data_IF_804484737187
#
_entry.id   IF_804484737187
#
_cell.length_a   1.000
_cell.length_b   1.000
_cell.length_c   1.000
_cell.angle_alpha   90.00
_cell.angle_beta   90.00
_cell.angle_gamma   90.00
#
_symmetry.space_group_name_H-M   'P 1'
#
loop_
_entity.id
_entity.type
_entity.pdbx_description
1 polymer ?
#
# COMPACT_ATOMS: atom_id res chain seq x y z
N UNK A 1 -34.52 -38.29 5.53
CA UNK A 1 -32.72 -38.52 4.92
C UNK A 1 -32.86 -37.59 3.74
N UNK A 2 -33.77 -37.94 2.41
CA UNK A 2 -33.93 -36.83 1.41
C UNK A 2 -33.82 -35.24 1.63
N UNK A 3 -34.68 -34.88 2.89
CA UNK A 3 -34.55 -33.49 3.24
C UNK A 3 -33.13 -33.24 3.87
N UNK A 4 -32.32 -33.89 4.44
CA UNK A 4 -30.96 -33.13 4.96
C UNK A 4 -29.67 -33.12 3.28
N UNK A 5 -30.29 -33.95 2.54
CA UNK A 5 -29.80 -34.28 1.59
C UNK A 5 -29.64 -32.80 0.72
N UNK A 6 -30.75 -32.20 0.59
CA UNK A 6 -31.25 -30.40 0.14
C UNK A 6 -30.14 -29.97 0.69
N UNK A 7 -30.66 -30.10 2.26
CA UNK A 7 -30.16 -28.90 2.72
C UNK A 7 -28.54 -28.56 2.79
N UNK A 8 -27.94 -29.68 2.70
CA UNK A 8 -26.42 -30.29 2.28
C UNK A 8 -25.65 -29.81 0.95
N UNK A 9 -26.80 -29.73 0.15
CA UNK A 9 -26.50 -29.54 -1.11
C UNK A 9 -26.52 -27.90 -1.52
N UNK A 10 -27.69 -26.84 -0.77
CA UNK A 10 -27.86 -25.31 -0.69
C UNK A 10 -26.18 -25.31 0.10
N UNK A 11 -25.88 -25.40 1.42
CA UNK A 11 -24.75 -24.99 1.91
C UNK A 11 -23.55 -25.14 1.18
N UNK A 12 -23.40 -26.31 0.38
CA UNK A 12 -21.96 -26.55 -0.59
C UNK A 12 -22.16 -25.62 -1.94
N UNK A 13 -23.15 -25.05 -2.15
CA UNK A 13 -23.62 -23.85 -3.30
C UNK A 13 -23.35 -22.41 -2.68
N UNK A 14 -23.54 -22.56 -1.36
CA UNK A 14 -23.12 -20.75 -0.73
C UNK A 14 -22.03 -20.78 -0.59
N UNK A 15 -21.40 -22.07 -0.27
CA UNK A 15 -19.12 -21.76 -0.17
C UNK A 15 -18.78 -21.78 -1.25
N UNK A 16 -19.12 -21.78 -3.06
CA UNK A 16 -18.28 -21.76 -3.84
C UNK A 16 -18.75 -19.90 -4.28
N UNK A 17 -19.30 -19.26 -3.46
CA UNK A 17 -19.98 -17.78 -4.00
C UNK A 17 -18.97 -17.03 -2.98
N UNK A 18 -17.92 -17.81 -2.05
CA UNK A 18 -17.00 -16.89 -1.42
C UNK A 18 -14.96 -16.75 -1.95
N UNK A 19 -15.26 -17.83 -2.72
CA UNK A 19 -14.29 -17.80 -3.52
C UNK A 19 -13.85 -17.04 -4.94
N UNK A 20 -15.16 -16.39 -5.34
CA UNK A 20 -15.20 -14.66 -6.14
C UNK A 20 -14.36 -13.56 -5.51
N UNK A 21 -14.62 -13.24 -4.45
CA UNK A 21 -14.21 -11.94 -3.85
C UNK A 21 -12.89 -11.71 -3.26
N UNK A 22 -11.73 -13.05 -3.91
CA UNK A 22 -10.40 -13.11 -4.17
C UNK A 22 -9.82 -12.06 -5.01
N UNK A 23 -10.06 -10.56 -5.22
CA UNK A 23 -9.74 -10.09 -6.16
C UNK A 23 -8.49 -10.23 -6.81
N UNK A 24 -8.77 -10.53 -8.04
CA UNK A 24 -7.76 -10.19 -9.29
C UNK A 24 -6.28 -10.30 -8.60
N UNK A 25 -6.00 -11.11 -8.47
CA UNK A 25 -4.25 -11.40 -7.80
C UNK A 25 -3.23 -10.89 -9.14
N UNK A 26 -3.34 -9.86 -10.02
CA UNK A 26 -2.99 -9.40 -10.99
C UNK A 26 -1.44 -9.26 -9.73
N UNK A 27 -0.24 -9.59 -10.77
CA UNK A 27 1.19 -9.55 -10.61
C UNK A 27 1.57 -8.23 -9.22
N UNK A 28 1.90 -8.46 -7.74
CA UNK A 28 1.77 -7.81 -7.13
C UNK A 28 2.81 -6.95 -7.79
N UNK A 29 1.75 -5.37 -7.48
CA UNK A 29 2.39 -4.21 -7.96
C UNK A 29 4.04 -3.72 -7.53
N UNK A 30 4.88 -3.80 -7.98
CA UNK A 30 6.08 -3.77 -7.39
C UNK A 30 5.90 -2.51 -6.94
N UNK A 31 6.73 -2.71 -6.01
CA UNK A 31 6.63 -1.17 -4.71
C UNK A 31 8.64 -1.17 -4.91
N UNK A 32 8.64 0.30 -4.74
CA UNK A 32 10.45 0.88 -4.53
C UNK A 32 9.85 1.61 -3.25
N UNK A 33 11.34 1.93 -3.18
CA UNK A 33 11.76 2.77 -1.63
C UNK A 33 11.71 4.44 -1.82
N UNK A 34 10.71 5.28 -1.54
CA UNK A 34 10.84 6.47 -1.54
C UNK A 34 10.83 7.38 -0.69
N UNK A 35 11.31 8.37 -0.82
CA UNK A 35 11.46 9.95 0.42
C UNK A 35 10.35 10.79 0.46
N UNK A 36 9.29 11.22 1.01
CA UNK A 36 8.37 11.34 1.01
C UNK A 36 8.51 13.01 1.71
N UNK A 37 9.13 14.52 0.95
CA UNK A 37 8.71 15.41 1.73
C UNK A 37 7.45 16.42 2.23
N UNK A 38 7.20 16.62 2.70
CA UNK A 38 5.89 17.40 3.21
C UNK A 38 6.29 18.77 3.59
N UNK A 39 5.04 19.74 3.22
CA UNK A 39 5.43 21.11 3.44
C UNK A 39 4.96 21.37 5.11
N UNK A 40 5.03 20.53 5.61
CA UNK A 40 4.85 20.94 7.12
C UNK A 40 4.71 19.44 8.40
N UNK A 41 3.98 19.39 9.42
CA UNK A 41 3.41 17.98 10.11
C UNK A 41 2.40 17.51 9.50
N UNK A 42 2.43 15.77 9.21
CA UNK A 42 2.17 15.35 8.94
C UNK A 42 0.34 14.83 9.55
N UNK A 43 -1.00 14.64 9.61
CA UNK A 43 -1.74 13.94 10.23
C UNK A 43 -2.20 12.38 9.66
N UNK A 44 -1.82 11.66 10.41
CA UNK A 44 -1.28 9.97 10.51
C UNK A 44 -2.86 9.56 9.00
N UNK A 45 -3.77 10.27 9.32
CA UNK A 45 -4.78 9.60 7.97
C UNK A 45 -4.16 10.18 6.86
N UNK A 46 -3.36 10.50 6.19
CA UNK A 46 -3.21 10.87 4.95
C UNK A 46 -2.81 9.67 4.22
N UNK A 47 -1.96 8.86 4.75
CA UNK A 47 -1.38 7.74 3.76
C UNK A 47 -2.51 6.55 3.78
N UNK A 48 -3.64 6.02 4.66
CA UNK A 48 -4.81 5.55 4.07
C UNK A 48 -5.36 5.65 3.32
N UNK A 49 -5.77 7.06 2.93
CA UNK A 49 -6.47 7.90 1.71
C UNK A 49 -5.95 7.32 0.35
N UNK A 50 -4.72 6.91 0.43
CA UNK A 50 -3.53 6.41 -0.48
C UNK A 50 -3.51 4.85 -0.99
N UNK A 51 -4.37 4.03 0.06
CA UNK A 51 -4.16 2.54 0.40
C UNK A 51 -2.51 2.62 0.68
N UNK A 52 -2.06 3.30 0.99
CA UNK A 52 -0.98 3.17 2.37
C UNK A 52 -0.93 2.79 3.09
N UNK A 53 -0.49 1.30 3.82
CA UNK A 53 -0.68 0.67 4.78
C UNK A 53 0.27 0.84 5.69
N UNK A 54 0.38 0.86 7.28
CA UNK A 54 1.74 1.21 8.17
C UNK A 54 3.28 0.75 7.56
N UNK A 55 3.03 -1.21 7.39
CA UNK A 55 3.61 -2.32 6.89
C UNK A 55 4.61 -1.05 5.82
N UNK A 56 3.87 -0.37 4.78
CA UNK A 56 4.74 0.10 3.60
C UNK A 56 5.26 1.76 4.36
N UNK A 57 5.45 2.03 5.74
CA UNK A 57 5.77 2.95 6.62
C UNK A 57 7.58 2.49 7.03
N UNK A 58 9.02 2.72 5.78
CA UNK A 58 9.94 2.25 6.60
C UNK A 58 10.41 3.44 7.51
N UNK A 59 10.36 4.33 7.70
CA UNK A 59 10.79 5.30 8.32
C UNK A 59 10.06 6.67 8.31
N UNK A 60 9.98 6.95 10.06
CA UNK A 60 9.55 8.39 10.28
C UNK A 60 10.61 9.61 11.03
N UNK A 61 10.95 10.20 9.79
CA UNK A 61 12.04 11.07 10.86
C UNK A 61 11.52 12.17 11.54
N UNK A 62 11.83 12.28 12.71
CA UNK A 62 11.49 13.45 13.62
C UNK A 62 11.73 14.36 13.54
N UNK A 63 13.21 14.80 13.11
CA UNK A 63 13.20 16.15 12.89
C UNK A 63 13.20 17.32 11.47
N UNK A 64 12.39 16.45 10.66
CA UNK A 64 12.18 16.60 9.26
C UNK A 64 11.05 16.33 9.07
N UNK A 65 9.69 16.79 8.06
CA UNK A 65 8.66 16.82 7.87
C UNK A 65 8.92 15.52 6.61
N UNK A 66 9.74 13.91 6.48
CA UNK A 66 10.04 13.19 5.52
C UNK A 66 9.91 12.00 6.32
N UNK A 67 8.80 11.15 4.93
CA UNK A 67 8.80 9.67 5.38
C UNK A 67 9.72 9.07 4.40
N UNK A 68 9.73 7.95 4.65
CA UNK A 68 10.39 6.99 3.78
C UNK A 68 9.58 5.67 3.89
N UNK A 69 9.20 5.63 2.55
CA UNK A 69 7.89 4.22 1.93
C UNK A 69 8.27 3.57 1.22
N UNK A 70 8.02 2.20 1.44
CA UNK A 70 7.81 1.46 0.48
C UNK A 70 6.62 1.33 -0.29
N UNK A 71 6.85 1.84 -1.71
CA UNK A 71 5.48 2.62 -2.16
C UNK A 71 5.14 1.80 -3.62
N UNK A 72 4.06 1.64 -4.71
CA UNK A 72 4.49 1.85 -5.70
C UNK A 72 4.35 3.07 -6.56
N UNK A 73 4.94 3.01 -8.01
CA UNK A 73 5.08 4.05 -8.51
C UNK A 73 3.73 5.25 -9.02
N UNK A 74 2.09 4.45 -9.17
CA UNK A 74 1.25 4.84 -8.90
C UNK A 74 0.97 5.65 -7.70
N UNK A 75 0.70 5.10 -6.61
CA UNK A 75 0.87 5.65 -5.48
C UNK A 75 1.87 6.69 -5.42
N UNK A 76 2.75 6.26 -5.33
CA UNK A 76 4.09 7.96 -5.84
C UNK A 76 3.40 8.97 -6.70
N UNK A 77 3.21 8.71 -7.73
CA UNK A 77 2.73 9.78 -8.61
C UNK A 77 1.15 10.27 -8.34
N UNK A 78 0.68 9.48 -7.53
CA UNK A 78 -0.78 10.26 -6.68
C UNK A 78 -0.82 10.92 -5.44
N UNK A 79 0.38 10.32 -4.58
CA UNK A 79 0.57 11.14 -3.78
C UNK A 79 1.24 12.43 -3.86
N UNK A 80 2.44 12.68 -5.00
CA UNK A 80 2.74 14.22 -5.56
C UNK A 80 1.81 15.00 -5.73
N UNK A 81 0.57 14.50 -6.07
CA UNK A 81 -0.42 15.78 -6.47
C UNK A 81 -1.13 16.68 -5.44
N UNK A 82 -0.92 15.72 -3.69
CA UNK A 82 -1.33 16.52 -2.55
C UNK A 82 -0.78 17.81 -2.02
N UNK A 83 -1.66 18.14 -1.93
CA UNK A 83 -1.38 19.92 -1.53
C UNK A 83 -0.29 20.30 -0.83
N UNK A 84 0.00 19.29 0.51
CA UNK A 84 1.19 18.91 1.61
C UNK A 84 1.98 18.56 1.25
N UNK A 85 1.90 17.69 0.36
CA UNK A 85 3.89 16.88 -0.40
C UNK A 85 4.09 18.55 -1.31
N UNK A 86 5.61 18.42 -0.26
CA UNK A 86 6.80 19.41 -1.00
C UNK A 86 7.60 18.84 -2.57
N UNK A 87 8.15 17.45 -2.16
CA UNK A 87 8.23 15.97 -3.44
C UNK A 87 8.56 14.86 -3.00
N UNK A 88 8.76 14.28 -3.92
CA UNK A 88 8.44 12.73 -3.64
C UNK A 88 10.11 12.24 -4.58
N UNK A 89 11.09 11.57 -3.70
CA UNK A 89 12.24 11.11 -4.67
C UNK A 89 12.26 9.33 -4.11
N UNK A 90 12.71 9.10 -5.37
CA UNK A 90 13.33 7.50 -4.84
C UNK A 90 14.68 7.42 -4.33
N UNK A 91 14.39 6.37 -3.66
CA UNK A 91 15.55 6.42 -2.71
C UNK A 91 16.55 5.97 -3.29
N UNK A 92 17.94 5.86 -3.91
CA UNK A 92 18.94 5.48 -4.57
C UNK A 92 20.27 5.60 -3.78
N UNK A 93 21.00 4.40 -3.99
CA UNK A 93 22.10 3.76 -3.31
C UNK A 93 23.30 4.75 -3.80
N UNK A 94 23.86 5.19 -2.63
CA UNK A 94 25.37 6.01 -3.43
C UNK A 94 26.58 4.97 -2.81
N UNK A 95 27.25 4.97 -3.77
CA UNK A 95 28.65 4.62 -3.44
C UNK A 95 29.78 5.62 -3.67
N UNK A 96 30.47 5.18 -2.07
CA UNK A 96 32.06 5.98 -2.21
C UNK A 96 32.93 5.27 -2.73
N UNK A 97 33.64 6.47 -3.42
CA UNK A 97 34.83 5.79 -4.35
C UNK A 97 35.79 6.80 -3.26
N UNK A 98 36.73 5.50 -2.78
CA UNK A 98 38.04 5.76 -2.58
C UNK A 98 39.46 5.54 -3.11
N UNK A 99 39.97 6.85 -2.70
CA UNK A 99 40.95 7.16 -3.74
C UNK A 99 42.06 6.63 -2.95
#
# INVERSE_FOLDING_TARGET
MRRFIILISIFILFLISIKTSIGNFGKPSQKFNYLVHFKGPLHNDLFSTFGIEDQDIIHKYQLLPVYHLNITDKQAKHLRKHSKVKSIELDSSIHTYEN
#
